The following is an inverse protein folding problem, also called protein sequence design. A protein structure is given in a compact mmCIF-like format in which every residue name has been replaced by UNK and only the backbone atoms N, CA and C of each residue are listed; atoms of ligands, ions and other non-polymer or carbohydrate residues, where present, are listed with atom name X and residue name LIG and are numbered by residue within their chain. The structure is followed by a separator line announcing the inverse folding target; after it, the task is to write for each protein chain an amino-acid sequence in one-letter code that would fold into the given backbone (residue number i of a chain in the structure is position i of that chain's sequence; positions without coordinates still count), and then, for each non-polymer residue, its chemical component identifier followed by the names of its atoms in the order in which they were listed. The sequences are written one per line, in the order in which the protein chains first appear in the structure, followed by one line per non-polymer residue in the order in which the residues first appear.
data_IF_238239506171
#
_entry.id   IF_238239506171
#
_cell.length_a   1.000
_cell.length_b   1.000
_cell.length_c   1.000
_cell.angle_alpha   90.00
_cell.angle_beta   90.00
_cell.angle_gamma   90.00
#
_symmetry.space_group_name_H-M   'P 1'
#
loop_
_entity.id
_entity.type
_entity.pdbx_description
1 polymer ?
#
# COMPACT_ATOMS: atom_id res chain seq x y z
N UNK A 1 2.46 -27.40 43.56
CA UNK A 1 2.26 -27.98 42.05
C UNK A 1 3.03 -27.56 41.05
N UNK A 2 3.17 -28.61 40.54
CA UNK A 2 4.07 -28.13 39.30
C UNK A 2 3.36 -29.17 38.16
N UNK A 3 3.24 -28.71 37.04
CA UNK A 3 3.40 -28.83 35.63
C UNK A 3 1.62 -29.22 34.97
N UNK A 4 1.06 -28.76 35.76
CA UNK A 4 -0.42 -29.58 35.33
C UNK A 4 -0.85 -28.24 33.96
N UNK A 5 -1.64 -29.37 33.43
CA UNK A 5 -2.10 -29.08 32.29
C UNK A 5 -3.48 -28.47 32.12
N UNK A 6 -3.28 -26.84 31.68
CA UNK A 6 -4.84 -25.76 31.88
C UNK A 6 -5.46 -25.79 30.48
N UNK A 7 -6.65 -25.66 30.32
CA UNK A 7 -7.14 -25.52 28.78
C UNK A 7 -6.80 -24.11 28.69
N UNK A 8 -6.31 -23.87 27.17
CA UNK A 8 -6.58 -22.57 26.68
C UNK A 8 -7.54 -22.52 25.89
N UNK A 9 -7.94 -20.99 25.10
CA UNK A 9 -9.04 -20.73 24.23
C UNK A 9 -9.18 -21.32 23.24
N UNK A 10 -7.73 -21.67 22.41
CA UNK A 10 -8.07 -22.63 21.67
C UNK A 10 -7.75 -24.13 21.75
N UNK A 11 -8.70 -25.12 21.34
CA UNK A 11 -8.81 -25.96 21.66
C UNK A 11 -7.83 -27.47 21.55
N UNK A 12 -6.49 -26.86 20.66
CA UNK A 12 -5.64 -27.44 20.30
C UNK A 12 -4.43 -27.13 21.03
N UNK A 13 -4.89 -26.04 21.96
CA UNK A 13 -3.22 -25.58 22.58
C UNK A 13 -3.79 -25.99 24.45
N UNK A 14 -2.30 -26.35 25.13
CA UNK A 14 -3.16 -26.50 26.52
C UNK A 14 -1.34 -25.78 27.01
N UNK A 15 -1.85 -25.21 28.74
CA UNK A 15 -0.51 -24.33 28.81
C UNK A 15 0.03 -25.47 30.41
N UNK A 16 0.95 -25.47 30.38
CA UNK A 16 1.66 -25.78 31.76
C UNK A 16 1.63 -24.80 32.72
N UNK A 17 1.01 -25.27 33.93
CA UNK A 17 1.16 -24.73 34.76
C UNK A 17 1.38 -25.17 36.14
N UNK A 18 2.37 -23.97 36.93
CA UNK A 18 3.18 -24.31 38.29
C UNK A 18 2.78 -23.10 39.07
N UNK A 19 2.70 -23.51 40.30
CA UNK A 19 2.36 -22.70 41.48
C UNK A 19 2.75 -23.39 43.17
N UNK A 20 3.18 -22.33 43.84
CA UNK A 20 3.34 -22.28 44.79
C UNK A 20 1.92 -21.98 46.07
N UNK A 21 1.14 -23.07 46.41
CA UNK A 21 -0.14 -22.77 46.61
C UNK A 21 0.01 -22.45 48.25
N UNK A 22 -0.61 -21.65 48.71
CA UNK A 22 -0.84 -21.15 50.24
C UNK A 22 -2.15 -21.04 50.58
N UNK A 23 -2.53 -21.70 51.80
CA UNK A 23 -3.78 -21.61 52.15
C UNK A 23 -4.00 -21.72 53.77
N UNK A 24 -4.73 -21.01 54.62
CA UNK A 24 -5.76 -20.88 55.99
C UNK A 24 -6.85 -21.21 56.35
N UNK A 25 -7.00 -22.25 56.91
CA UNK A 25 -8.43 -22.16 57.62
C UNK A 25 -9.08 -20.88 58.15
N UNK A 26 -10.69 -20.91 57.53
CA UNK A 26 -11.61 -19.56 58.00
C UNK A 26 -12.44 -19.89 59.06
N UNK A 27 -12.68 -21.32 59.06
CA UNK A 27 -13.78 -22.05 60.13
C UNK A 27 -13.24 -23.27 60.96
N UNK A 28 -13.18 -22.41 62.55
CA UNK A 28 -12.69 -24.08 63.68
C UNK A 28 -13.19 -25.45 63.32
N UNK A 29 -14.14 -25.68 62.27
CA UNK A 29 -14.56 -27.18 62.26
C UNK A 29 -15.18 -27.84 60.78
N UNK A 30 -13.65 -27.72 59.70
CA UNK A 30 -13.59 -28.61 58.67
C UNK A 30 -13.69 -29.28 58.63
N UNK A 31 -14.66 -29.97 57.80
CA UNK A 31 -15.15 -31.56 57.99
C UNK A 31 -14.26 -32.36 56.86
N UNK A 32 -13.13 -31.76 56.22
CA UNK A 32 -12.54 -32.16 55.48
C UNK A 32 -11.02 -33.09 56.06
N UNK A 33 -10.89 -34.26 55.61
CA UNK A 33 -9.90 -34.69 56.45
C UNK A 33 -8.12 -33.64 55.77
N UNK A 34 -7.99 -33.31 54.41
CA UNK A 34 -7.10 -32.81 54.15
C UNK A 34 -7.34 -31.42 53.19
N UNK A 35 -7.41 -30.27 53.98
CA UNK A 35 -7.56 -29.29 53.51
C UNK A 35 -6.79 -28.77 52.70
N UNK A 36 -5.51 -28.95 52.50
CA UNK A 36 -4.12 -28.65 51.61
C UNK A 36 -4.91 -29.44 50.02
N UNK A 37 -5.60 -30.29 49.78
CA UNK A 37 -6.30 -30.83 48.94
C UNK A 37 -7.33 -30.00 48.19
N UNK A 38 -8.54 -29.42 49.37
CA UNK A 38 -9.38 -28.81 49.18
C UNK A 38 -9.00 -27.44 48.52
N UNK A 39 -8.15 -26.51 48.86
CA UNK A 39 -7.51 -25.37 48.28
C UNK A 39 -6.88 -25.31 47.23
N UNK A 40 -6.21 -26.15 46.53
CA UNK A 40 -5.28 -27.32 45.64
C UNK A 40 -6.69 -26.94 44.08
N UNK A 41 -7.68 -27.69 44.92
CA UNK A 41 -8.61 -27.93 43.83
C UNK A 41 -9.57 -26.95 43.66
N UNK A 42 -9.85 -25.86 44.82
CA UNK A 42 -10.32 -24.70 44.54
C UNK A 42 -9.53 -23.68 43.45
N UNK A 43 -8.15 -23.98 43.76
CA UNK A 43 -7.42 -23.19 43.01
C UNK A 43 -7.20 -23.76 41.80
N UNK A 44 -7.14 -25.19 41.33
CA UNK A 44 -6.85 -25.21 39.73
C UNK A 44 -8.37 -25.11 39.28
N UNK A 45 -9.68 -24.92 39.89
CA UNK A 45 -10.84 -24.62 39.38
C UNK A 45 -10.79 -23.04 38.69
N UNK A 46 -10.51 -22.54 39.68
CA UNK A 46 -9.94 -21.29 39.15
C UNK A 46 -9.49 -20.72 37.82
N UNK A 47 -7.98 -21.49 38.27
CA UNK A 47 -7.23 -21.51 37.28
C UNK A 47 -7.73 -21.73 35.97
N UNK A 48 -8.34 -22.81 36.24
CA UNK A 48 -8.93 -23.44 34.42
C UNK A 48 -9.80 -22.32 33.92
N UNK A 49 -10.78 -21.98 34.53
CA UNK A 49 -12.03 -20.75 34.58
C UNK A 49 -11.08 -20.02 33.74
N UNK A 50 -10.27 -19.33 34.29
CA UNK A 50 -9.45 -18.20 33.80
C UNK A 50 -8.68 -18.46 32.55
N UNK A 51 -7.66 -19.49 32.10
CA UNK A 51 -6.80 -20.11 31.13
C UNK A 51 -7.82 -20.67 29.81
N UNK A 52 -8.95 -20.88 30.62
CA UNK A 52 -10.12 -21.14 29.44
C UNK A 52 -10.62 -20.20 28.45
N UNK A 53 -10.50 -18.58 28.61
CA UNK A 53 -10.56 -17.69 27.75
C UNK A 53 -9.40 -17.59 27.28
N UNK A 54 -8.00 -17.45 27.85
CA UNK A 54 -7.30 -17.04 27.55
C UNK A 54 -6.13 -17.35 26.11
N UNK A 55 -5.70 -16.86 25.23
CA UNK A 55 -5.26 -16.53 24.14
C UNK A 55 -3.97 -17.41 24.29
N UNK A 56 -3.47 -18.36 23.14
CA UNK A 56 -2.15 -18.95 23.55
C UNK A 56 -1.07 -17.80 23.19
N UNK A 57 -1.32 -16.98 22.20
CA UNK A 57 -0.33 -15.89 21.70
C UNK A 57 -0.14 -15.01 22.59
N UNK A 58 -0.70 -14.80 23.49
CA UNK A 58 -0.33 -13.50 24.81
C UNK A 58 0.15 -14.14 26.41
N UNK A 59 1.14 -15.22 25.85
CA UNK A 59 1.51 -16.03 27.17
C UNK A 59 2.12 -15.46 28.52
N UNK A 60 2.73 -14.56 28.38
CA UNK A 60 3.32 -13.25 29.60
C UNK A 60 2.43 -12.45 29.98
N UNK A 61 1.24 -12.40 29.28
CA UNK A 61 0.51 -11.07 29.72
C UNK A 61 -0.68 -11.81 30.39
N UNK A 62 -1.33 -13.51 30.02
CA UNK A 62 -1.58 -14.19 30.56
C UNK A 62 -0.99 -15.07 32.10
N UNK A 63 0.32 -14.64 32.04
CA UNK A 63 1.03 -15.14 33.55
C UNK A 63 1.04 -14.07 34.38
N UNK A 64 0.85 -12.91 33.84
CA UNK A 64 0.79 -11.33 34.85
C UNK A 64 -0.11 -11.68 35.27
N UNK A 65 -1.53 -11.74 34.19
CA UNK A 65 -2.82 -11.29 34.65
C UNK A 65 -3.34 -12.96 35.99
N UNK A 66 -2.60 -14.10 35.29
CA UNK A 66 -2.97 -15.27 36.22
C UNK A 66 -2.44 -15.25 37.79
N UNK A 67 -1.46 -14.30 37.87
CA UNK A 67 -0.23 -13.68 39.01
C UNK A 67 -1.24 -13.02 39.94
N UNK A 68 -1.93 -11.74 39.30
CA UNK A 68 -2.70 -11.30 39.44
C UNK A 68 -3.76 -11.57 40.14
N UNK A 69 -4.71 -12.66 39.22
CA UNK A 69 -5.99 -12.80 40.43
C UNK A 69 -5.93 -13.94 41.00
N UNK A 70 -4.64 -14.61 40.83
CA UNK A 70 -4.62 -15.93 41.81
C UNK A 70 -3.48 -15.49 42.94
N UNK A 71 -2.86 -14.58 43.12
CA UNK A 71 -2.49 -13.97 44.37
C UNK A 71 -3.37 -13.40 44.92
N UNK A 72 -4.36 -12.88 45.00
CA UNK A 72 -5.85 -12.75 45.77
C UNK A 72 -5.77 -14.28 47.34
N UNK A 73 -6.56 -13.86 47.51
CA UNK A 73 -6.77 -15.00 48.77
C UNK A 73 -8.25 -15.06 48.44
N UNK A 74 -8.29 -16.11 47.88
CA UNK A 74 -10.16 -16.28 47.83
C UNK A 74 -10.50 -17.41 48.53
N UNK A 75 -11.84 -17.19 49.01
CA UNK A 75 -12.72 -18.67 49.69
C UNK A 75 -12.88 -19.59 48.58
N UNK A 76 -13.06 -21.02 49.12
CA UNK A 76 -13.36 -21.96 48.08
C UNK A 76 -15.07 -21.89 48.23
N UNK A 77 -15.62 -22.36 47.79
CA UNK A 77 -17.26 -22.13 47.24
C UNK A 77 -17.83 -23.12 48.93
N UNK A 78 -16.91 -23.56 49.49
CA UNK A 78 -17.82 -24.08 50.62
C UNK A 78 -17.25 -23.15 51.98
N UNK A 79 -16.09 -22.17 51.31
CA UNK A 79 -15.96 -21.46 52.64
C UNK A 79 -15.51 -21.81 53.88
N UNK A 80 -14.71 -23.32 53.62
CA UNK A 80 -13.72 -23.81 54.48
C UNK A 80 -12.20 -23.62 54.94
N UNK A 81 -11.88 -22.87 53.50
CA UNK A 81 -10.40 -22.81 53.33
C UNK A 81 -10.03 -21.53 52.63
N UNK A 82 -9.54 -20.55 52.43
CA UNK A 82 -8.94 -19.62 52.15
C UNK A 82 -7.49 -19.92 51.32
N UNK A 83 -7.75 -19.98 49.98
CA UNK A 83 -6.74 -20.15 49.29
C UNK A 83 -5.78 -18.92 48.15
N UNK A 84 -5.03 -18.70 48.12
CA UNK A 84 -3.77 -17.54 47.24
C UNK A 84 -2.55 -18.86 46.51
N UNK A 85 -1.97 -17.96 45.48
CA UNK A 85 -0.85 -18.79 44.94
C UNK A 85 -0.02 -17.67 45.06
N UNK A 86 1.44 -18.29 45.55
CA UNK A 86 2.96 -17.28 44.53
C UNK A 86 3.38 -18.27 43.98
N UNK A 87 4.41 -17.73 43.34
CA UNK A 87 5.09 -17.74 42.09
C UNK A 87 4.39 -18.62 41.16
N UNK A 88 3.44 -17.97 40.77
CA UNK A 88 2.85 -18.45 39.35
C UNK A 88 3.33 -18.77 38.08
N UNK A 89 3.79 -19.48 37.50
CA UNK A 89 4.56 -19.67 36.01
C UNK A 89 3.44 -20.59 34.94
N UNK A 90 3.67 -19.76 34.35
CA UNK A 90 1.97 -20.18 32.91
C UNK A 90 3.48 -20.31 31.75
N UNK A 91 3.07 -21.52 31.26
CA UNK A 91 4.37 -22.12 29.89
C UNK A 91 3.38 -22.27 29.12
N UNK A 92 3.58 -22.22 27.33
CA UNK A 92 3.50 -23.08 26.39
C UNK A 92 4.73 -24.41 26.53
N UNK A 93 4.09 -25.48 25.96
CA UNK A 93 5.12 -26.41 25.57
C UNK A 93 5.68 -26.28 24.49
N UNK A 94 7.58 -26.10 24.88
CA UNK A 94 8.05 -25.63 23.65
C UNK A 94 7.99 -26.11 21.99
N UNK A 95 7.13 -27.60 21.90
CA UNK A 95 6.77 -27.72 20.59
C UNK A 95 5.65 -27.14 20.07
N UNK A 96 4.70 -27.01 21.03
CA UNK A 96 3.49 -25.80 20.75
C UNK A 96 3.68 -24.36 20.06
N UNK A 97 4.91 -23.39 21.11
CA UNK A 97 5.17 -22.41 21.22
C UNK A 97 6.03 -22.77 19.51
N UNK A 98 6.90 -23.20 18.88
CA UNK A 98 8.03 -23.76 17.88
C UNK A 98 6.48 -23.49 16.71
N UNK A 99 5.57 -24.35 16.74
CA UNK A 99 4.25 -24.42 16.16
C UNK A 99 3.27 -23.63 15.98
N UNK A 100 2.94 -22.74 16.54
CA UNK A 100 2.71 -21.43 16.60
C UNK A 100 3.58 -20.41 16.12
N UNK A 101 4.78 -20.65 16.45
CA UNK A 101 5.51 -19.04 15.56
C UNK A 101 5.54 -20.12 14.15
N UNK A 102 5.50 -20.66 13.61
CA UNK A 102 5.92 -21.55 12.34
C UNK A 102 4.39 -21.16 11.72
N UNK A 103 3.20 -21.60 12.60
CA UNK A 103 2.01 -21.01 12.12
C UNK A 103 1.74 -19.28 11.47
N UNK A 104 2.01 -18.61 12.56
CA UNK A 104 2.46 -17.08 12.66
C UNK A 104 3.39 -16.64 11.53
N UNK A 105 4.45 -17.29 11.05
CA UNK A 105 5.52 -16.96 9.89
C UNK A 105 4.84 -17.40 8.68
N UNK A 106 3.84 -18.18 8.77
CA UNK A 106 3.14 -18.49 7.25
C UNK A 106 2.07 -17.56 6.74
N UNK A 107 1.59 -17.61 8.29
CA UNK A 107 0.36 -16.25 8.37
C UNK A 107 1.08 -14.90 7.40
N UNK A 108 1.94 -14.54 8.10
CA UNK A 108 2.85 -13.27 7.34
C UNK A 108 3.49 -13.44 6.19
N UNK A 109 3.54 -14.28 5.72
CA UNK A 109 4.30 -14.29 4.27
C UNK A 109 3.07 -14.18 3.44
N UNK A 110 2.00 -14.97 3.80
CA UNK A 110 0.88 -14.79 2.85
C UNK A 110 0.51 -13.80 2.76
N UNK A 111 -0.15 -13.12 4.14
CA UNK A 111 -0.20 -11.24 3.83
C UNK A 111 0.53 -10.89 3.56
N UNK A 112 1.80 -10.79 3.13
CA UNK A 112 2.92 -10.07 2.27
C UNK A 112 2.45 -10.49 0.87
N UNK A 113 2.50 -11.97 0.78
CA UNK A 113 2.79 -11.80 -1.06
C UNK A 113 0.90 -11.58 -1.57
N UNK A 114 0.34 -11.59 -0.49
CA UNK A 114 -1.44 -11.09 -1.21
C UNK A 114 -0.74 -9.43 -1.19
N UNK A 115 -0.45 -8.48 -0.50
CA UNK A 115 -0.42 -7.20 -0.48
C UNK A 115 0.66 -7.15 -1.59
N UNK A 116 1.97 -7.83 -2.23
CA UNK A 116 2.71 -7.04 -2.82
C UNK A 116 1.90 -7.63 -4.56
N UNK A 117 0.89 -8.53 -4.77
CA UNK A 117 -0.02 -8.99 -5.20
C UNK A 117 -0.72 -8.04 -6.14
N UNK A 118 -1.93 -6.90 -4.51
CA UNK A 118 -2.48 -6.06 -5.03
C UNK A 118 -1.97 -4.61 -5.25
N UNK A 119 -0.77 -4.46 -4.06
CA UNK A 119 0.00 -3.33 -4.75
C UNK A 119 0.47 -3.45 -6.31
N UNK A 120 0.90 -4.57 -7.19
CA UNK A 120 1.01 -4.72 -8.30
C UNK A 120 -0.20 -4.45 -9.63
N UNK A 121 -1.12 -5.25 -8.92
CA UNK A 121 -2.57 -5.12 -9.75
C UNK A 121 -2.75 -3.73 -9.72
N UNK A 122 -2.72 -2.10 -8.56
CA UNK A 122 -3.19 -1.38 -8.71
C UNK A 122 -2.28 -0.27 -9.47
N UNK A 123 -0.98 -0.42 -9.32
CA UNK A 123 -0.29 0.28 -10.33
C UNK A 123 -0.46 -0.55 -11.56
N UNK A 124 -0.86 -1.38 -11.94
CA UNK A 124 -1.23 -2.09 -13.54
C UNK A 124 -2.61 -1.23 -14.00
N UNK A 125 -3.33 -1.19 -12.91
CA UNK A 125 -4.64 -0.06 -12.49
C UNK A 125 -4.79 1.33 -12.94
N UNK A 126 -3.31 1.91 -12.09
CA UNK A 126 -3.30 3.34 -12.30
C UNK A 126 -2.84 3.57 -13.49
N UNK A 127 -1.55 2.35 -14.01
CA UNK A 127 -0.84 3.15 -15.34
C UNK A 127 -2.13 2.87 -16.33
N UNK A 128 -2.99 1.90 -16.52
CA UNK A 128 -3.70 1.87 -17.24
C UNK A 128 -4.79 2.92 -17.60
N UNK A 129 -5.57 2.95 -16.08
CA UNK A 129 -6.48 3.88 -15.98
C UNK A 129 -6.39 5.54 -16.10
N UNK A 130 -5.27 5.99 -15.58
CA UNK A 130 -4.55 7.25 -15.09
C UNK A 130 -3.60 7.53 -16.07
N UNK A 131 -2.83 6.96 -16.47
CA UNK A 131 -1.40 7.16 -17.01
C UNK A 131 -1.88 7.35 -18.49
N UNK A 132 -2.07 6.07 -18.81
CA UNK A 132 -2.48 5.46 -20.28
C UNK A 132 -3.63 5.75 -21.24
N UNK A 133 -4.84 6.54 -19.96
CA UNK A 133 -6.27 6.44 -20.52
C UNK A 133 -6.22 7.59 -21.66
N UNK A 134 -5.05 8.43 -21.85
CA UNK A 134 -5.14 9.23 -22.88
C UNK A 134 -3.48 9.75 -23.38
N UNK A 135 -3.71 9.76 -24.34
CA UNK A 135 -1.81 10.18 -24.78
C UNK A 135 -1.17 11.38 -24.26
N UNK A 136 -2.84 12.19 -23.53
CA UNK A 136 -2.07 13.90 -23.12
C UNK A 136 -1.66 13.21 -21.82
N UNK A 137 -2.57 12.28 -20.45
CA UNK A 137 -2.09 11.78 -19.59
C UNK A 137 -1.09 11.26 -19.51
N UNK A 138 -0.27 10.40 -20.57
CA UNK A 138 1.30 10.16 -20.51
C UNK A 138 2.18 10.69 -20.45
N UNK A 139 1.33 11.93 -21.56
CA UNK A 139 3.08 12.90 -21.70
C UNK A 139 2.49 13.76 -20.61
N UNK A 140 1.70 14.35 -19.63
CA UNK A 140 1.91 14.73 -18.17
C UNK A 140 2.76 14.04 -16.82
N UNK A 141 2.31 12.70 -17.02
CA UNK A 141 2.81 11.61 -15.95
C UNK A 141 4.32 11.60 -16.45
N UNK A 142 4.79 11.46 -17.99
CA UNK A 142 6.35 11.63 -18.41
C UNK A 142 7.03 12.80 -17.79
N UNK A 143 6.36 13.80 -17.86
CA UNK A 143 6.63 15.10 -17.56
C UNK A 143 7.39 15.47 -16.37
N UNK A 144 6.15 14.91 -15.78
CA UNK A 144 6.41 14.67 -13.98
C UNK A 144 7.21 13.97 -13.52
N UNK A 145 7.79 12.88 -14.13
CA UNK A 145 9.14 12.09 -14.24
C UNK A 145 9.83 12.32 -14.29
N UNK A 146 10.23 13.09 -15.50
CA UNK A 146 12.01 14.02 -16.37
C UNK A 146 11.08 15.33 -15.82
N UNK A 147 11.30 16.05 -15.30
CA UNK A 147 11.36 17.69 -15.29
C UNK A 147 12.50 18.44 -15.80
N UNK A 148 11.72 18.95 -16.88
CA UNK A 148 12.84 19.83 -17.95
C UNK A 148 13.23 19.35 -18.92
N UNK A 149 12.49 18.14 -19.70
CA UNK A 149 12.68 17.28 -20.42
C UNK A 149 11.95 17.86 -21.71
N UNK A 150 11.10 18.91 -22.23
CA UNK A 150 10.35 18.96 -22.77
C UNK A 150 10.49 18.38 -24.28
N UNK A 151 11.43 19.01 -25.07
CA UNK A 151 11.34 18.93 -26.35
C UNK A 151 11.31 17.26 -26.41
N UNK A 152 11.87 16.00 -25.56
CA UNK A 152 11.85 14.87 -25.64
C UNK A 152 10.49 14.40 -25.36
N UNK A 153 10.06 14.87 -24.79
CA UNK A 153 8.17 14.80 -24.63
C UNK A 153 7.91 14.41 -26.15
N UNK A 154 8.05 15.98 -26.72
CA UNK A 154 7.53 16.21 -28.22
C UNK A 154 7.80 14.98 -28.99
N UNK A 155 9.03 14.89 -28.74
CA UNK A 155 9.71 13.62 -29.27
C UNK A 155 8.73 12.15 -29.82
N UNK A 156 8.62 12.06 -28.38
CA UNK A 156 7.92 11.20 -27.62
C UNK A 156 6.32 10.53 -27.93
N UNK A 157 5.79 11.99 -28.76
CA UNK A 157 4.12 12.01 -28.12
C UNK A 157 3.32 10.93 -29.09
N UNK A 158 3.96 10.38 -30.22
CA UNK A 158 3.32 9.23 -31.27
C UNK A 158 3.67 8.27 -30.58
N UNK A 159 4.81 7.61 -29.96
CA UNK A 159 4.71 6.64 -29.46
C UNK A 159 4.01 6.61 -27.94
N UNK A 160 3.97 7.83 -27.12
CA UNK A 160 2.91 7.79 -25.85
C UNK A 160 1.02 7.14 -26.00
N UNK A 161 1.08 7.84 -27.42
CA UNK A 161 -0.21 7.82 -28.60
C UNK A 161 -0.54 6.13 -29.24
N UNK A 162 0.86 5.86 -29.47
CA UNK A 162 1.00 3.88 -29.68
C UNK A 162 0.77 3.38 -27.80
N UNK A 163 1.35 3.65 -27.14
CA UNK A 163 1.05 2.68 -26.12
C UNK A 163 -0.04 2.86 -25.19
N UNK A 164 -0.61 4.19 -25.32
CA UNK A 164 -2.28 4.49 -24.54
C UNK A 164 -3.02 4.08 -25.77
N UNK A 165 -2.76 3.53 -26.80
CA UNK A 165 -3.80 2.64 -27.86
C UNK A 165 -3.57 1.33 -27.64
N UNK A 166 -2.21 0.80 -27.14
CA UNK A 166 -2.19 -0.52 -26.87
C UNK A 166 -3.06 -1.00 -25.30
N UNK A 167 -2.81 -0.16 -24.41
CA UNK A 167 -3.29 -0.19 -23.41
C UNK A 167 -5.18 0.08 -22.94
N UNK A 168 -5.52 0.60 -23.70
CA UNK A 168 -6.58 0.90 -23.95
C UNK A 168 -7.19 -0.56 -25.38
N UNK A 169 -6.69 -1.24 -25.64
CA UNK A 169 -6.88 -2.18 -26.85
C UNK A 169 -7.63 -1.43 -28.06
N UNK A 170 -7.22 -0.41 -28.28
CA UNK A 170 -7.50 0.18 -29.23
C UNK A 170 -6.44 0.16 -30.77
N UNK A 171 -7.08 -0.24 -32.17
CA UNK A 171 -6.29 -0.46 -33.02
C UNK A 171 -4.71 0.88 -32.91
N UNK A 172 -3.73 0.88 -33.00
CA UNK A 172 -2.96 1.01 -33.36
C UNK A 172 -2.72 2.23 -34.60
N UNK A 173 -2.10 3.69 -34.40
CA UNK A 173 -2.42 4.21 -35.63
C UNK A 173 -1.26 3.83 -36.63
N UNK A 174 -0.45 3.15 -36.19
CA UNK A 174 0.52 2.30 -37.49
C UNK A 174 -0.03 1.05 -38.18
N UNK A 175 -0.73 0.51 -37.31
CA UNK A 175 -1.69 -0.69 -38.15
C UNK A 175 -2.38 -0.05 -39.09
N UNK A 176 -3.32 1.01 -38.72
CA UNK A 176 -3.90 1.71 -39.32
C UNK A 176 -3.61 2.14 -40.75
N UNK A 177 -2.59 2.83 -40.55
CA UNK A 177 -1.69 3.45 -41.61
C UNK A 177 -1.49 2.44 -42.80
N UNK A 178 -0.60 1.03 -42.25
CA UNK A 178 -0.38 0.40 -43.08
C UNK A 178 -1.57 -0.69 -43.85
N UNK A 179 -2.86 -0.37 -43.14
CA UNK A 179 -4.33 -0.81 -43.74
C UNK A 179 -4.35 -0.21 -44.58
N UNK A 180 -4.66 1.18 -45.06
CA UNK A 180 -4.69 2.21 -45.51
C UNK A 180 -3.91 2.03 -46.85
N UNK A 181 -2.34 1.74 -47.03
CA UNK A 181 -1.58 1.74 -47.64
C UNK A 181 -2.26 0.78 -48.49
N UNK A 182 -2.44 -0.47 -48.19
CA UNK A 182 -2.95 -1.44 -48.84
C UNK A 182 -4.01 -1.57 -49.29
N UNK A 183 -4.79 -0.83 -48.74
CA UNK A 183 -6.33 -0.39 -49.78
C UNK A 183 -5.79 0.73 -50.72
N UNK A 184 -4.78 0.40 -51.87
CA UNK A 184 -5.06 0.94 -53.06
C UNK A 184 -6.32 1.19 -53.81
N UNK A 185 -6.72 2.27 -54.20
CA UNK A 185 -8.04 2.42 -54.61
C UNK A 185 -8.43 1.42 -55.98
N UNK A 186 -9.05 0.71 -55.99
CA UNK A 186 -9.05 -0.67 -57.75
C UNK A 186 -9.77 0.78 -58.52
N UNK A 187 -8.61 0.92 -59.49
CA UNK A 187 -8.85 1.90 -60.54
C UNK A 187 -10.55 2.31 -60.80
N UNK A 188 -11.20 1.56 -60.26
CA UNK A 188 -13.09 1.80 -60.24
C UNK A 188 -13.72 2.62 -59.61
N UNK A 189 -13.14 2.88 -58.36
CA UNK A 189 -13.51 3.92 -57.69
C UNK A 189 -12.81 5.10 -57.63
N UNK A 190 -11.69 5.81 -58.20
CA UNK A 190 -11.30 7.06 -58.86
C UNK A 190 -12.17 7.67 -60.14
N UNK A 191 -12.78 6.76 -60.39
CA UNK A 191 -13.90 7.12 -61.71
C UNK A 191 -15.04 7.78 -61.26
N UNK A 192 -15.60 7.48 -59.82
CA UNK A 192 -16.36 7.89 -59.67
C UNK A 192 -16.41 9.44 -58.37
N UNK A 193 -15.10 9.84 -58.16
CA UNK A 193 -15.19 10.89 -57.40
C UNK A 193 -14.41 12.06 -58.87
N UNK A 194 -14.22 11.51 -59.64
CA UNK A 194 -14.19 12.62 -61.21
C UNK A 194 -15.07 12.95 -61.75
N UNK A 195 -16.29 12.35 -61.24
CA UNK A 195 -17.71 12.69 -62.22
C UNK A 195 -18.53 13.45 -61.50
N UNK A 196 -18.52 13.06 -59.86
CA UNK A 196 -19.08 14.34 -58.83
C UNK A 196 -18.13 16.07 -59.13
N UNK A 197 -17.24 15.88 -59.13
CA UNK A 197 -16.74 17.44 -59.70
C UNK A 197 -16.90 17.59 -61.08
N UNK A 198 -17.59 16.76 -62.12
CA UNK A 198 -18.07 17.69 -63.22
C UNK A 198 -19.42 17.60 -63.20
N UNK A 199 -20.27 17.70 -61.83
CA UNK A 199 -21.56 18.32 -62.16
C UNK A 199 -21.84 19.27 -61.34
N UNK A 200 -20.52 20.18 -61.43
CA UNK A 200 -20.41 21.67 -60.42
C UNK A 200 -19.26 22.15 -61.78
N UNK A 201 -20.52 22.39 -62.98
CA UNK A 201 -19.87 23.10 -63.87
C UNK A 201 -20.37 24.44 -64.10
N UNK A 202 -19.91 25.49 -64.21
CA UNK A 202 -20.51 26.86 -64.02
C UNK A 202 -21.38 27.56 -65.47
N UNK A 203 -21.91 28.40 -64.81
CA UNK A 203 -22.22 29.46 -66.31
C UNK A 203 -21.67 30.47 -66.11
N UNK A 204 -21.43 30.60 -67.88
CA UNK A 204 -20.76 31.80 -68.79
C UNK A 204 -20.25 32.93 -67.81
N UNK A 205 -19.24 33.06 -69.04
CA UNK A 205 -18.99 33.63 -69.66
C UNK A 205 -17.44 34.74 -70.50
N UNK A 206 -17.38 34.33 -71.36
CA UNK A 206 -15.88 34.97 -72.27
C UNK A 206 -15.72 36.27 -71.79
N UNK A 207 -14.38 36.55 -72.12
CA UNK A 207 -13.53 36.87 -73.10
C UNK A 207 -12.07 36.79 -73.00
N UNK A 208 -11.25 36.73 -74.41
CA UNK A 208 -9.79 36.94 -74.19
C UNK A 208 -9.44 38.58 -74.81
N UNK A 209 -8.60 39.09 -74.87
CA UNK A 209 -7.34 39.28 -75.65
C UNK A 209 -5.95 39.53 -74.78
N UNK A 210 -4.97 39.16 -75.33
CA UNK A 210 -3.76 39.34 -75.22
C UNK A 210 -2.82 40.58 -75.38
N UNK A 211 -1.07 40.18 -75.24
CA UNK A 211 -0.45 41.42 -74.10
C UNK A 211 0.02 42.64 -74.71
N UNK A 212 0.81 43.32 -74.17
CA UNK A 212 2.25 43.61 -74.02
C UNK A 212 3.39 43.70 -73.16
N UNK A 213 4.62 43.83 -73.20
CA UNK A 213 5.96 43.54 -72.39
C UNK A 213 6.44 44.87 -71.33
N UNK A 214 7.30 44.56 -70.80
CA UNK A 214 8.01 45.72 -70.49
C UNK A 214 7.96 46.12 -69.27
N UNK A 215 8.97 46.47 -67.83
CA UNK A 215 10.13 46.54 -67.92
C UNK A 215 10.91 46.74 -66.52
N UNK A 216 12.12 46.00 -66.56
CA UNK A 216 13.09 47.24 -65.22
C UNK A 216 13.03 46.72 -63.92
N UNK A 217 13.82 46.20 -63.71
CA UNK A 217 14.86 46.07 -62.72
C UNK A 217 15.53 47.76 -62.76
N UNK A 218 16.17 48.03 -61.52
CA UNK A 218 16.99 47.55 -60.42
C UNK A 218 17.20 48.07 -59.30
N UNK A 219 17.42 47.63 -57.96
CA UNK A 219 18.56 48.11 -57.24
C UNK A 219 18.28 49.70 -55.91
N UNK A 220 18.90 49.75 -54.35
CA UNK A 220 20.34 49.29 -54.49
C UNK A 220 20.08 49.38 -52.75
N UNK A 221 21.11 48.68 -52.21
CA UNK A 221 21.70 49.48 -50.92
C UNK A 221 21.29 49.15 -49.70
N UNK A 222 21.63 48.32 -48.76
CA UNK A 222 23.29 48.64 -48.19
C UNK A 222 22.86 49.42 -46.53
N UNK A 223 23.04 49.43 -45.59
CA UNK A 223 24.57 48.47 -44.77
C UNK A 223 24.24 48.47 -43.31
N UNK A 224 25.04 47.35 -42.80
CA UNK A 224 25.54 47.51 -41.27
C UNK A 224 24.65 48.32 -40.36
N UNK A 225 25.16 47.96 -39.16
CA UNK A 225 26.40 47.03 -38.52
C UNK A 225 26.03 47.34 -36.55
N UNK A 226 26.18 46.34 -36.08
CA UNK A 226 26.77 46.20 -34.84
C UNK A 226 26.53 46.60 -33.56
N UNK A 227 27.09 45.30 -32.59
CA UNK A 227 27.48 45.86 -31.24
C UNK A 227 26.00 45.87 -29.78
N UNK A 228 25.96 45.10 -28.99
CA UNK A 228 27.02 44.98 -27.69
C UNK A 228 26.72 44.30 -26.88
N UNK A 229 27.29 42.95 -26.31
CA UNK A 229 27.12 42.46 -25.16
C UNK A 229 27.13 43.27 -24.04
N UNK A 230 26.69 42.56 -22.82
CA UNK A 230 26.61 42.37 -21.47
C UNK A 230 25.76 41.85 -20.86
N UNK A 231 25.94 40.80 -19.96
CA UNK A 231 25.78 40.17 -18.84
C UNK A 231 25.60 41.69 -17.96
N UNK A 232 24.79 41.28 -16.48
CA UNK A 232 25.33 41.52 -15.41
C UNK A 232 24.66 40.61 -14.30
N UNK A 233 25.43 39.80 -13.50
CA UNK A 233 25.36 39.36 -12.10
C UNK A 233 24.67 40.60 -11.12
N UNK A 234 23.86 39.70 -10.28
CA UNK A 234 24.50 39.87 -8.79
C UNK A 234 23.39 39.48 -7.97
N UNK A 235 23.39 39.28 -6.99
CA UNK A 235 22.93 39.10 -6.06
C UNK A 235 21.53 39.18 -5.46
N UNK A 236 21.06 38.32 -4.30
CA UNK A 236 21.60 37.60 -3.10
C UNK A 236 20.33 37.53 -2.08
N UNK A 237 20.89 37.18 -0.89
CA UNK A 237 20.30 36.91 0.54
C UNK A 237 18.85 36.69 0.68
N UNK A 238 18.59 35.41 1.28
CA UNK A 238 18.66 35.25 2.72
C UNK A 238 17.36 35.97 3.41
N UNK A 239 16.44 35.03 4.05
CA UNK A 239 16.18 35.15 5.45
C UNK A 239 15.29 34.19 5.42
N UNK A 240 14.87 33.26 6.40
CA UNK A 240 15.07 32.29 7.41
C UNK A 240 13.58 33.12 8.43
N UNK A 241 12.80 32.24 9.05
CA UNK A 241 12.47 32.03 10.34
C UNK A 241 11.44 30.83 10.61
N UNK A 242 11.96 29.75 11.16
CA UNK A 242 11.83 29.72 12.66
C UNK A 242 10.72 29.28 12.96
N UNK A 243 9.77 28.56 13.71
CA UNK A 243 10.04 27.79 14.52
C UNK A 243 8.88 26.42 14.92
N UNK A 244 8.58 25.47 15.19
CA UNK A 244 7.48 24.68 15.97
C UNK A 244 8.05 23.18 16.16
N UNK A 245 8.12 23.57 17.50
CA UNK A 245 8.53 21.88 17.91
C UNK A 245 8.35 20.63 18.12
N UNK A 246 9.41 19.98 18.21
CA UNK A 246 8.49 18.18 18.79
C UNK A 246 8.71 17.73 20.18
N UNK A 247 7.71 16.99 20.59
CA UNK A 247 7.39 16.82 22.05
C UNK A 247 8.04 15.67 22.45
N UNK A 248 8.80 16.13 23.46
CA UNK A 248 9.43 15.19 24.36
C UNK A 248 8.72 14.14 25.36
N UNK A 249 9.08 12.88 24.53
CA UNK A 249 8.30 12.06 25.82
C UNK A 249 9.15 11.41 26.87
N UNK A 250 8.55 11.85 28.03
CA UNK A 250 8.89 11.32 30.08
C UNK A 250 9.20 10.39 30.32
N UNK A 251 10.17 10.06 30.33
CA UNK A 251 10.85 8.54 31.16
C UNK A 251 10.76 8.83 32.43
N UNK A 252 9.82 8.10 33.14
CA UNK A 252 9.90 8.25 34.45
C UNK A 252 10.74 7.07 35.10
N UNK A 253 11.57 7.07 35.75
CA UNK A 253 12.44 6.28 36.53
C UNK A 253 11.61 5.93 37.83
N UNK A 254 11.35 5.26 38.35
CA UNK A 254 10.97 5.17 40.27
C UNK A 254 12.07 4.44 40.74
N UNK A 255 12.79 5.57 41.63
CA UNK A 255 13.57 4.87 42.67
C UNK A 255 12.74 4.34 44.17
N UNK A 256 12.39 3.53 44.42
CA UNK A 256 13.13 3.05 46.31
C UNK A 256 13.41 2.08 46.40
#
# INVERSE_FOLDING_TARGET
MADIRLPSASPDFQFSFSAVVQWSTVLSGSRHADLGAVAVHALLERARALTATQQVTEESLNQHRLAATLGEPALDEKGQVRCWATEIRLRLPDADQKHLQHLAALHRREQTTLLERRMEQDKRAYLKDDVFATPGSAAVWWLVNHPGEVETTLGLLDTLAELSAAANDLPARRASADAIEHTKPTRTELAFNAAVDTLVEPDESHQQPAPPDAGTQPASEATSSQKSARSPGLNGSARRSTKETPAEYREQFFSE
#
